data_IF_523232671329
#
_entry.id   IF_523232671329
#
_cell.length_a   1.000
_cell.length_b   1.000
_cell.length_c   1.000
_cell.angle_alpha   90.00
_cell.angle_beta   90.00
_cell.angle_gamma   90.00
#
_symmetry.space_group_name_H-M   'P 1'
#
loop_
_entity.id
_entity.type
_entity.pdbx_description
1 polymer ?
#
# COMPACT_ATOMS: atom_id res chain seq x y z
N UNK A 1 -5.74 19.43 29.77
CA UNK A 1 -5.45 17.89 28.95
C UNK A 1 -5.85 16.88 30.04
N UNK A 2 -7.00 16.06 29.84
CA UNK A 2 -7.30 14.77 30.71
C UNK A 2 -6.54 13.90 29.85
N UNK A 3 -5.09 13.46 30.48
CA UNK A 3 -4.28 11.99 30.57
C UNK A 3 -2.70 12.45 30.25
N UNK A 4 -2.09 12.69 31.05
CA UNK A 4 -0.58 12.51 30.81
C UNK A 4 -0.15 11.38 30.68
N UNK A 5 -0.79 10.38 30.96
CA UNK A 5 -0.45 8.79 30.78
C UNK A 5 -0.93 8.21 29.32
N UNK A 6 -1.54 8.93 28.22
CA UNK A 6 -1.23 8.13 27.24
C UNK A 6 -0.46 7.97 26.38
N UNK A 7 0.17 7.03 25.55
CA UNK A 7 0.82 6.63 25.15
C UNK A 7 0.87 5.77 24.02
N UNK A 8 1.70 5.01 23.04
CA UNK A 8 1.50 4.03 22.37
C UNK A 8 1.60 2.51 23.03
N UNK A 9 0.49 1.66 22.98
CA UNK A 9 0.28 0.34 23.50
C UNK A 9 1.25 -0.62 22.38
N UNK A 10 2.12 -1.23 22.79
CA UNK A 10 2.73 -2.41 21.73
C UNK A 10 2.01 -3.77 22.24
N UNK A 11 1.20 -4.32 21.34
CA UNK A 11 0.51 -5.45 21.52
C UNK A 11 1.27 -6.75 20.81
N UNK A 12 1.22 -7.82 21.35
CA UNK A 12 1.80 -8.90 21.16
C UNK A 12 1.24 -9.15 19.63
N UNK A 13 2.26 -9.37 18.73
CA UNK A 13 2.10 -9.72 17.39
C UNK A 13 1.94 -11.35 17.19
N UNK A 14 1.69 -11.74 16.44
CA UNK A 14 1.76 -13.11 15.86
C UNK A 14 2.49 -13.16 14.48
N UNK A 15 4.20 -13.36 13.99
CA UNK A 15 5.00 -13.52 13.77
C UNK A 15 4.51 -14.16 12.15
N UNK A 16 3.70 -14.92 12.18
CA UNK A 16 4.09 -16.08 10.66
C UNK A 16 2.61 -15.36 10.48
N UNK A 17 1.56 -14.33 10.41
CA UNK A 17 0.41 -13.79 10.12
C UNK A 17 0.66 -12.32 9.99
N UNK A 18 1.99 -11.37 10.78
CA UNK A 18 2.06 -10.14 10.48
C UNK A 18 2.31 -9.64 9.25
N UNK A 19 1.79 -8.59 9.08
CA UNK A 19 2.45 -7.46 7.56
C UNK A 19 2.69 -6.42 7.91
N UNK A 20 3.45 -5.89 7.37
CA UNK A 20 3.71 -4.23 7.19
C UNK A 20 3.23 -3.79 6.19
N UNK A 21 2.28 -2.51 7.19
CA UNK A 21 0.84 -1.84 6.06
C UNK A 21 1.91 -0.16 6.63
N UNK A 22 1.78 0.20 5.35
CA UNK A 22 2.02 1.28 4.72
C UNK A 22 1.02 2.41 4.23
N UNK A 23 0.57 3.34 5.16
CA UNK A 23 -0.57 4.21 4.76
C UNK A 23 -0.08 5.18 4.39
N UNK A 24 -0.79 6.11 2.97
CA UNK A 24 0.40 7.18 2.77
C UNK A 24 -0.88 7.88 1.93
N UNK A 25 -0.37 9.25 2.31
CA UNK A 25 -1.65 10.35 1.83
C UNK A 25 -0.66 11.74 1.35
N UNK A 26 -1.08 12.31 0.47
CA UNK A 26 -0.52 13.50 -0.13
C UNK A 26 -1.10 14.72 -0.28
N UNK A 27 -1.40 15.84 0.41
CA UNK A 27 -2.24 16.91 0.03
C UNK A 27 -1.12 18.15 -1.33
N UNK A 28 -1.69 18.51 -1.36
CA UNK A 28 -1.18 19.55 -2.68
C UNK A 28 -1.52 21.37 -2.24
N UNK A 29 -0.25 21.70 -2.65
CA UNK A 29 -0.62 22.60 -2.26
C UNK A 29 -1.05 23.72 -1.11
N UNK A 30 -1.53 23.01 -0.19
CA UNK A 30 -2.38 22.95 1.31
C UNK A 30 -1.51 23.66 2.18
N UNK A 31 0.01 23.83 2.39
CA UNK A 31 0.56 25.00 3.53
C UNK A 31 0.30 26.01 2.98
N UNK A 32 0.04 27.04 3.91
CA UNK A 32 0.54 28.78 3.94
C UNK A 32 1.09 29.18 2.69
N UNK A 33 2.45 28.64 2.68
CA UNK A 33 3.06 28.73 1.58
C UNK A 33 3.01 28.38 -0.05
N UNK A 34 1.80 27.78 0.06
CA UNK A 34 1.44 26.74 -1.06
C UNK A 34 2.52 25.50 -1.62
N UNK A 35 3.26 25.10 -0.63
CA UNK A 35 3.27 23.78 -0.55
C UNK A 35 2.79 22.79 -0.31
N UNK A 36 3.06 21.29 -0.68
CA UNK A 36 2.45 20.32 -0.66
C UNK A 36 2.85 19.90 0.89
N UNK A 37 2.02 18.83 1.48
CA UNK A 37 2.11 18.23 2.74
C UNK A 37 2.27 16.66 2.60
N UNK A 38 3.18 15.98 2.93
CA UNK A 38 3.52 14.58 2.27
C UNK A 38 3.24 13.72 3.75
N UNK A 39 2.44 12.94 3.98
CA UNK A 39 2.42 11.95 5.14
C UNK A 39 1.94 10.57 4.77
N UNK A 40 2.70 9.76 5.88
CA UNK A 40 2.53 8.68 5.63
C UNK A 40 2.55 7.97 7.47
N UNK A 41 1.93 6.64 7.48
CA UNK A 41 2.10 5.66 8.66
C UNK A 41 2.59 4.22 8.67
N UNK A 42 3.58 4.17 8.77
CA UNK A 42 4.23 2.38 8.90
C UNK A 42 3.78 1.46 10.29
N UNK A 43 3.17 0.41 9.89
CA UNK A 43 2.23 -0.26 10.79
C UNK A 43 2.63 -1.66 11.44
N UNK A 44 2.80 -2.47 12.06
CA UNK A 44 2.99 -3.98 11.95
C UNK A 44 1.13 -4.23 12.40
N UNK A 45 0.92 -5.28 11.85
CA UNK A 45 -0.52 -5.70 11.51
C UNK A 45 -0.37 -7.31 11.41
N UNK A 46 -1.32 -7.72 12.50
CA UNK A 46 -1.69 -9.02 12.80
C UNK A 46 -2.73 -9.29 11.98
N UNK A 47 -2.94 -10.23 10.69
CA UNK A 47 -4.06 -10.88 9.52
C UNK A 47 -4.88 -11.27 11.20
N UNK A 48 -6.15 -10.96 11.85
CA UNK A 48 -6.94 -12.05 12.05
C UNK A 48 -7.97 -12.86 11.07
N UNK A 49 -7.47 -14.12 12.26
CA UNK A 49 -7.88 -15.20 11.41
C UNK A 49 -9.32 -15.68 12.02
N UNK A 50 -10.26 -14.71 11.20
CA UNK A 50 -11.46 -14.88 11.60
C UNK A 50 -12.02 -16.22 12.06
N UNK A 51 -12.29 -17.15 13.18
CA UNK A 51 -12.86 -18.35 13.38
C UNK A 51 -14.37 -17.57 13.61
N UNK A 52 -14.79 -18.56 12.67
CA UNK A 52 -16.28 -18.69 12.65
C UNK A 52 -17.42 -17.92 12.79
N UNK A 53 -18.29 -17.70 11.02
CA UNK A 53 -19.36 -17.81 11.69
C UNK A 53 -20.19 -17.95 10.18
N UNK A 54 -20.58 -19.12 9.83
CA UNK A 54 -21.70 -19.83 9.32
C UNK A 54 -22.56 -18.33 8.03
N UNK A 55 -21.33 -18.12 6.88
CA UNK A 55 -22.09 -18.17 6.03
C UNK A 55 -20.62 -18.59 4.64
N UNK A 56 -20.50 -18.99 3.83
CA UNK A 56 -19.50 -19.77 2.95
C UNK A 56 -18.75 -18.31 2.25
N UNK A 57 -18.79 -17.15 3.06
CA UNK A 57 -18.00 -16.51 2.84
C UNK A 57 -16.70 -15.82 3.29
N UNK A 58 -15.37 -15.67 2.74
CA UNK A 58 -14.20 -15.13 3.58
C UNK A 58 -14.36 -13.96 3.90
N UNK A 59 -13.23 -13.19 4.66
CA UNK A 59 -13.23 -12.07 5.23
C UNK A 59 -12.63 -10.90 3.57
N UNK A 60 -12.23 -11.72 2.85
CA UNK A 60 -12.09 -10.77 1.69
C UNK A 60 -13.18 -10.31 0.87
N UNK A 61 -14.17 -11.41 1.29
CA UNK A 61 -15.88 -10.93 0.61
C UNK A 61 -16.55 -9.85 0.54
N UNK A 62 -16.24 -9.03 2.02
CA UNK A 62 -17.09 -8.23 2.93
C UNK A 62 -16.33 -6.94 2.29
N UNK A 63 -15.46 -6.22 1.64
CA UNK A 63 -14.52 -5.29 1.70
C UNK A 63 -13.66 -4.80 2.41
N UNK A 64 -13.28 -5.13 3.83
CA UNK A 64 -12.77 -4.69 4.82
C UNK A 64 -12.07 -5.51 5.46
N UNK A 65 -10.76 -4.61 6.15
CA UNK A 65 -9.69 -5.47 7.53
C UNK A 65 -10.08 -4.97 8.48
N UNK A 66 -9.94 -5.44 9.83
CA UNK A 66 -9.43 -4.84 10.60
C UNK A 66 -7.52 -5.27 10.53
N UNK A 67 -7.35 -3.83 11.80
CA UNK A 67 -6.36 -3.42 11.63
C UNK A 67 -5.85 -3.44 13.20
N UNK A 68 -5.13 -4.63 13.40
CA UNK A 68 -5.06 -4.88 15.24
C UNK A 68 -3.52 -4.65 15.28
N UNK A 69 -2.52 -3.61 16.01
CA UNK A 69 -1.76 -2.81 15.57
C UNK A 69 -0.44 -2.04 16.17
N UNK A 70 0.67 -2.58 16.12
CA UNK A 70 1.82 -1.57 16.69
C UNK A 70 2.30 -0.42 15.89
N UNK A 71 2.16 1.31 15.40
CA UNK A 71 2.62 2.00 15.15
C UNK A 71 4.30 2.07 14.92
N UNK A 72 4.90 1.74 14.55
CA UNK A 72 6.54 1.56 14.11
C UNK A 72 6.93 3.39 13.97
N UNK A 73 6.41 3.90 12.92
CA UNK A 73 6.71 4.93 12.15
C UNK A 73 5.86 5.74 11.28
N UNK A 74 5.67 7.29 11.32
CA UNK A 74 5.44 8.03 10.76
C UNK A 74 6.05 9.09 10.53
N UNK A 75 5.18 10.03 9.96
CA UNK A 75 5.96 11.20 8.77
C UNK A 75 5.23 12.70 8.37
N UNK A 76 5.25 13.32 8.72
CA UNK A 76 4.64 14.67 7.97
C UNK A 76 5.32 15.42 7.88
N UNK A 77 5.51 15.17 6.53
CA UNK A 77 7.02 16.25 6.23
C UNK A 77 6.46 17.44 4.78
N UNK A 78 6.75 18.44 4.78
CA UNK A 78 6.58 19.24 3.40
C UNK A 78 7.57 18.85 2.33
N UNK A 79 6.90 18.39 0.92
CA UNK A 79 7.34 17.94 -0.02
C UNK A 79 8.02 18.88 -0.60
N UNK A 80 9.24 18.72 -0.64
CA UNK A 80 10.75 19.35 -1.14
C UNK A 80 10.72 19.59 -2.90
N UNK A 81 10.34 18.58 -3.41
CA UNK A 81 9.83 19.00 -5.10
C UNK A 81 8.67 20.08 -4.88
N UNK A 82 8.73 20.20 -6.48
CA UNK A 82 7.89 21.37 -7.24
C UNK A 82 6.86 20.53 -7.51
N UNK A 83 5.28 20.17 -7.07
CA UNK A 83 4.36 19.28 -6.95
C UNK A 83 3.72 20.15 -7.99
N UNK A 84 3.37 19.58 -9.34
CA UNK A 84 2.28 20.02 -10.49
C UNK A 84 0.82 19.74 -10.27
N UNK A 85 0.67 18.69 -9.69
CA UNK A 85 -0.68 17.99 -9.75
C UNK A 85 -0.96 17.54 -8.36
N UNK A 86 -2.53 16.96 -7.93
CA UNK A 86 -2.44 16.30 -6.90
C UNK A 86 -2.08 14.39 -6.76
N UNK A 87 -2.04 14.68 -8.11
CA UNK A 87 -1.60 13.15 -8.12
C UNK A 87 0.34 13.16 -8.15
N UNK A 88 0.81 14.23 -8.31
CA UNK A 88 2.37 14.26 -7.53
C UNK A 88 2.63 14.34 -6.52
N UNK A 89 1.80 14.83 -5.67
CA UNK A 89 1.97 15.40 -3.81
C UNK A 89 1.38 13.47 -3.56
N UNK A 90 0.73 13.14 -3.73
CA UNK A 90 0.28 11.52 -3.33
C UNK A 90 1.22 10.39 -3.63
N UNK A 91 2.09 10.50 -5.25
CA UNK A 91 2.73 9.82 -5.33
C UNK A 91 4.23 9.78 -4.71
N UNK A 92 4.42 11.16 -4.20
CA UNK A 92 5.94 11.41 -3.53
C UNK A 92 5.32 10.86 -2.37
N UNK A 93 4.47 11.05 -1.64
CA UNK A 93 4.40 10.38 -0.28
C UNK A 93 3.73 8.85 -0.52
N UNK A 94 3.98 8.28 -1.69
CA UNK A 94 3.60 6.58 -1.30
C UNK A 94 5.27 6.27 -1.30
N UNK A 95 6.06 7.46 -2.55
CA UNK A 95 7.68 7.20 -2.55
C UNK A 95 8.24 6.76 -1.92
N UNK A 96 7.39 8.31 -0.13
CA UNK A 96 8.48 8.53 0.96
C UNK A 96 7.98 7.33 2.01
N UNK A 97 7.03 6.95 1.66
CA UNK A 97 6.35 5.38 2.31
C UNK A 97 7.11 4.24 2.10
N UNK A 98 7.17 3.94 0.87
CA UNK A 98 7.49 2.15 0.35
C UNK A 98 9.32 2.68 0.24
N UNK A 99 9.52 3.40 0.30
CA UNK A 99 11.26 3.63 1.39
C UNK A 99 11.82 3.19 2.58
N UNK A 100 10.86 3.81 3.43
CA UNK A 100 10.91 3.57 5.02
C UNK A 100 10.45 1.74 5.20
N UNK A 101 9.51 1.55 4.02
CA UNK A 101 8.65 0.21 4.51
C UNK A 101 9.68 -0.94 3.94
N UNK A 102 10.27 -0.61 2.87
CA UNK A 102 12.14 -1.47 2.24
C UNK A 102 12.59 -1.27 2.96
N UNK A 103 13.28 -0.54 3.94
CA UNK A 103 14.53 -0.37 5.25
C UNK A 103 14.16 -1.20 6.29
N UNK A 104 12.33 -0.96 6.59
CA UNK A 104 12.36 -1.82 7.48
C UNK A 104 12.17 -2.79 7.52
N UNK A 105 11.35 -3.33 6.44
CA UNK A 105 10.91 -4.76 5.56
C UNK A 105 12.44 -5.73 5.40
N UNK A 106 13.36 -4.79 5.31
CA UNK A 106 14.92 -5.53 5.00
C UNK A 106 15.45 -6.08 6.29
N UNK A 107 15.11 -4.79 7.56
CA UNK A 107 15.70 -5.72 8.52
C UNK A 107 14.51 -6.31 9.48
N UNK A 108 13.65 -6.65 8.63
CA UNK A 108 12.69 -7.77 9.83
C UNK A 108 12.96 -8.87 8.87
N UNK A 109 13.18 -8.98 7.67
CA UNK A 109 13.94 -10.02 6.78
C UNK A 109 15.12 -10.86 7.99
N UNK A 110 15.86 -9.62 8.07
CA UNK A 110 17.03 -10.29 8.56
C UNK A 110 16.54 -11.28 9.81
N UNK A 111 16.09 -10.47 10.74
CA UNK A 111 15.18 -11.39 12.05
C UNK A 111 14.53 -12.83 11.58
N UNK A 112 13.50 -12.31 10.69
CA UNK A 112 12.77 -13.60 10.26
C UNK A 112 13.64 -14.37 10.27
N UNK A 113 14.73 -14.61 8.95
CA UNK A 113 15.55 -15.39 8.60
C UNK A 113 15.86 -16.06 9.84
N UNK A 114 16.63 -15.29 10.88
CA UNK A 114 16.96 -16.31 12.00
C UNK A 114 16.42 -16.52 12.71
N UNK A 115 14.85 -16.24 12.93
CA UNK A 115 14.08 -17.19 13.28
C UNK A 115 13.63 -18.12 12.74
N UNK A 116 14.15 -18.26 11.79
CA UNK A 116 13.48 -19.12 10.38
C UNK A 116 11.36 -18.71 10.80
N UNK A 117 10.99 -18.13 10.66
CA UNK A 117 9.65 -17.98 10.50
C UNK A 117 9.05 -17.01 8.84
N UNK A 118 8.33 -16.91 8.71
CA UNK A 118 7.79 -16.42 6.89
C UNK A 118 8.25 -15.14 6.84
N UNK A 119 8.81 -14.52 5.89
CA UNK A 119 9.02 -12.92 5.62
C UNK A 119 7.53 -12.36 5.78
N UNK A 120 7.99 -11.13 6.21
CA UNK A 120 6.85 -10.36 6.58
C UNK A 120 6.28 -9.48 5.28
N UNK A 121 5.22 -9.62 4.81
CA UNK A 121 4.61 -9.21 3.58
C UNK A 121 4.78 -7.15 3.75
N UNK A 122 4.85 -6.67 2.60
CA UNK A 122 5.04 -5.32 2.66
C UNK A 122 3.47 -4.80 1.98
N UNK A 123 2.34 -4.45 2.67
CA UNK A 123 1.69 -3.59 1.98
C UNK A 123 1.12 -2.37 1.63
N UNK A 124 0.78 -1.78 0.46
CA UNK A 124 0.66 -0.12 1.26
C UNK A 124 -0.67 0.26 0.67
N UNK A 125 -1.25 1.18 1.13
CA UNK A 125 -2.84 1.74 1.20
C UNK A 125 -2.97 2.83 0.70
N UNK A 126 -3.49 3.38 -0.06
CA UNK A 126 -3.73 4.60 -0.70
C UNK A 126 -5.45 5.08 -0.63
N UNK A 127 -5.73 6.21 -0.34
CA UNK A 127 -7.61 6.28 -0.51
C UNK A 127 -7.53 6.63 -2.14
N UNK A 128 -6.34 6.76 -2.63
CA UNK A 128 -6.39 7.41 -4.15
C UNK A 128 -6.40 6.88 -5.22
N UNK A 129 -7.86 6.98 -6.02
CA UNK A 129 -8.09 5.74 -6.80
C UNK A 129 -7.24 6.62 -8.45
N UNK A 130 -6.73 7.43 -8.21
CA UNK A 130 -6.02 7.85 -9.33
C UNK A 130 -4.75 7.47 -9.45
N UNK A 131 -4.15 7.11 -8.19
CA UNK A 131 -2.56 6.73 -7.72
C UNK A 131 -2.84 5.16 -7.83
N UNK A 132 -3.81 4.82 -7.39
CA UNK A 132 -3.99 3.32 -7.88
C UNK A 132 -4.11 2.56 -8.86
N UNK A 133 -4.77 3.45 -9.77
CA UNK A 133 -5.16 3.39 -11.51
C UNK A 133 -3.95 3.54 -12.13
N UNK A 134 -3.00 4.40 -11.39
CA UNK A 134 -1.94 4.83 -12.77
C UNK A 134 -0.80 3.65 -12.01
N UNK A 135 -0.62 2.81 -10.74
CA UNK A 135 0.25 1.60 -10.62
C UNK A 135 -0.39 0.87 -11.51
N UNK A 136 -1.83 0.22 -11.38
CA UNK A 136 -2.05 -1.06 -11.94
C UNK A 136 -2.56 -0.64 -13.38
N UNK A 137 -2.64 0.08 -14.24
CA UNK A 137 -2.96 0.38 -15.42
C UNK A 137 -1.97 0.99 -16.13
N UNK A 138 -1.12 0.12 -17.10
CA UNK A 138 0.26 0.90 -17.48
C UNK A 138 -0.52 2.47 -18.24
N UNK A 139 -1.07 3.42 -17.44
CA UNK A 139 -1.15 4.50 -18.10
C UNK A 139 -0.13 5.12 -18.08
N UNK A 140 0.35 6.27 -19.05
CA UNK A 140 1.37 7.20 -19.39
C UNK A 140 0.72 8.27 -18.74
N UNK A 141 1.83 9.00 -17.97
CA UNK A 141 1.62 10.56 -17.50
C UNK A 141 1.88 11.40 -18.15
N UNK A 142 1.74 12.78 -18.32
CA UNK A 142 2.38 13.68 -19.66
C UNK A 142 3.36 14.15 -18.77
N UNK A 143 3.71 14.50 -17.20
CA UNK A 143 4.51 14.39 -16.41
C UNK A 143 6.17 13.81 -16.16
N UNK A 144 7.03 13.97 -17.50
CA UNK A 144 7.98 12.75 -17.58
C UNK A 144 8.96 12.42 -15.94
N UNK A 145 8.73 13.25 -15.40
CA UNK A 145 9.27 12.92 -14.15
C UNK A 145 8.88 12.35 -13.24
N UNK A 146 7.26 12.18 -12.76
CA UNK A 146 6.48 11.36 -12.10
C UNK A 146 6.55 10.37 -12.82
N UNK A 147 6.79 10.06 -14.15
CA UNK A 147 6.84 8.07 -14.73
C UNK A 147 8.48 7.84 -14.15
N UNK A 148 9.08 8.60 -13.43
CA UNK A 148 10.57 7.98 -12.77
C UNK A 148 10.01 7.13 -11.63
N UNK A 149 10.08 7.92 -10.77
CA UNK A 149 8.94 7.26 -9.31
C UNK A 149 7.70 6.36 -9.37
N UNK A 150 6.93 6.51 -10.74
CA UNK A 150 6.37 4.93 -10.84
C UNK A 150 6.57 4.08 -11.08
N UNK A 151 7.42 3.97 -12.17
CA UNK A 151 8.20 2.58 -12.78
C UNK A 151 8.90 2.32 -11.62
N UNK A 152 9.95 3.25 -10.78
CA UNK A 152 10.30 2.63 -9.23
C UNK A 152 9.64 1.81 -8.80
N UNK A 153 8.05 2.19 -8.52
CA UNK A 153 7.44 2.11 -7.42
C UNK A 153 6.30 0.19 -8.13
N UNK A 154 6.71 0.87 -9.27
CA UNK A 154 6.10 -0.79 -9.80
C UNK A 154 7.69 -1.85 -9.90
N UNK A 155 8.43 -1.18 -10.04
CA UNK A 155 9.89 -2.48 -10.12
C UNK A 155 9.96 -2.78 -8.90
N UNK A 156 9.40 -1.91 -7.66
CA UNK A 156 9.28 -2.46 -6.60
C UNK A 156 8.55 -3.62 -5.85
N UNK A 157 7.28 -3.56 -6.94
CA UNK A 157 6.51 -4.67 -7.12
C UNK A 157 7.04 -5.62 -7.38
N UNK A 158 7.24 -5.47 -8.99
CA UNK A 158 7.95 -6.69 -9.27
C UNK A 158 9.03 -7.51 -8.65
N UNK A 159 9.94 -7.12 -7.99
CA UNK A 159 10.77 -7.69 -7.12
C UNK A 159 10.49 -7.69 -5.59
N UNK A 160 9.06 -8.23 -5.40
CA UNK A 160 8.35 -8.42 -4.35
C UNK A 160 8.88 -7.12 -2.76
N UNK A 161 9.26 -6.52 -3.62
CA UNK A 161 9.58 -5.53 -1.95
C UNK A 161 8.51 -5.13 -1.43
N UNK A 162 7.78 -4.29 -2.45
CA UNK A 162 5.76 -4.43 -2.24
C UNK A 162 5.25 -5.56 -2.89
N UNK A 163 4.18 -6.18 -1.66
CA UNK A 163 3.71 -7.06 -2.15
C UNK A 163 2.30 -6.91 -2.33
N UNK A 164 2.18 -5.89 -1.97
CA UNK A 164 0.57 -5.95 -2.34
C UNK A 164 0.22 -4.00 -2.30
N UNK A 165 -0.77 -3.66 -3.15
CA UNK A 165 -1.14 -2.73 -3.07
C UNK A 165 -2.92 -2.17 -2.70
N UNK A 166 -3.39 -1.57 -2.38
CA UNK A 166 -4.85 -1.59 -1.56
C UNK A 166 -5.20 -0.08 -1.89
N UNK A 167 -6.58 -0.11 -3.05
CA UNK A 167 -7.46 1.22 -2.27
C UNK A 167 -8.24 0.80 -1.77
N UNK A 168 -8.05 1.89 -0.79
CA UNK A 168 -9.03 1.80 0.90
C UNK A 168 -10.24 2.95 0.43
N UNK A 169 -10.94 3.08 1.56
CA UNK A 169 -12.27 4.49 1.61
C UNK A 169 -11.59 5.42 2.24
N UNK A 170 -11.25 6.65 1.89
CA UNK A 170 -11.00 7.81 2.15
C UNK A 170 -11.23 8.23 3.76
N UNK A 171 -12.36 8.30 4.15
CA UNK A 171 -12.25 8.40 5.58
C UNK A 171 -11.94 7.49 6.45
N UNK A 172 -11.41 6.45 5.94
CA UNK A 172 -10.36 4.96 7.03
C UNK A 172 -9.22 5.80 6.52
N UNK A 173 -8.44 6.81 5.81
CA UNK A 173 -6.83 6.64 5.81
C UNK A 173 -6.30 7.29 7.18
N UNK A 174 -5.25 6.46 8.06
CA UNK A 174 -4.93 7.23 9.05
C UNK A 174 -3.77 7.77 8.52
N UNK A 175 -3.26 8.26 7.46
CA UNK A 175 -2.25 8.71 7.11
C UNK A 175 -2.87 10.27 6.44
N UNK A 176 -4.04 10.84 6.52
CA UNK A 176 -4.40 11.94 6.06
C UNK A 176 -4.28 12.62 7.55
N UNK A 177 -4.23 12.29 8.70
CA UNK A 177 -3.78 13.31 9.70
C UNK A 177 -2.36 13.69 9.86
N UNK A 178 -1.85 13.19 9.03
CA UNK A 178 -0.21 13.40 8.95
C UNK A 178 0.07 14.77 7.43
N UNK A 179 -1.65 15.02 6.76
CA UNK A 179 -1.31 16.09 5.53
C UNK A 179 -2.60 16.98 6.02
N UNK A 180 -3.61 16.70 6.45
CA UNK A 180 -4.51 17.60 6.62
C UNK A 180 -4.62 18.33 8.13
N UNK A 181 -5.02 19.31 8.19
CA UNK A 181 -5.49 19.80 9.64
C UNK A 181 -6.37 19.45 10.51
N UNK A 182 -7.36 18.62 10.30
CA UNK A 182 -8.99 18.60 10.41
C UNK A 182 -8.76 17.30 11.63
N UNK A 183 -9.03 17.04 12.68
CA UNK A 183 -8.54 15.84 13.47
C UNK A 183 -9.17 14.49 12.54
N UNK A 184 -8.74 13.28 12.79
CA UNK A 184 -8.62 12.09 12.23
C UNK A 184 -9.38 10.98 13.34
N UNK A 185 -10.48 10.57 13.18
CA UNK A 185 -11.38 9.30 13.90
C UNK A 185 -10.57 8.01 13.57
N UNK A 186 -9.74 7.82 12.51
CA UNK A 186 -9.47 6.71 12.63
C UNK A 186 -7.98 6.74 13.09
N UNK A 187 -6.98 7.47 12.95
CA UNK A 187 -5.91 7.48 13.92
C UNK A 187 -6.62 7.86 15.37
N UNK A 188 -6.83 8.18 15.59
CA UNK A 188 -7.45 8.64 17.17
C UNK A 188 -8.03 6.55 17.29
N UNK A 189 -9.00 5.94 16.93
CA UNK A 189 -9.46 4.79 17.17
C UNK A 189 -8.33 3.95 16.82
N UNK A 190 -6.89 4.15 16.19
CA UNK A 190 -5.74 3.63 15.93
C UNK A 190 -4.80 3.67 17.62
N UNK A 191 -4.44 4.72 17.70
CA UNK A 191 -3.95 5.08 18.84
C UNK A 191 -4.36 5.13 20.29
N UNK A 192 -5.98 4.82 20.40
CA UNK A 192 -6.83 4.42 21.85
C UNK A 192 -6.91 3.32 21.92
N UNK A 193 -7.33 2.58 20.83
CA UNK A 193 -7.89 1.23 20.68
C UNK A 193 -7.02 0.09 20.62
N UNK A 194 -5.79 0.45 19.47
CA UNK A 194 -5.36 -0.25 18.86
C UNK A 194 -5.78 -1.05 17.85
N UNK A 195 -6.99 -0.66 17.72
CA UNK A 195 -7.66 -1.57 16.85
C UNK A 195 -8.48 -0.61 15.82
N UNK A 196 -8.73 -0.65 14.69
CA UNK A 196 -9.11 0.12 13.39
C UNK A 196 -9.91 -0.92 12.12
N UNK A 197 -11.19 -0.42 11.70
CA UNK A 197 -11.90 -1.18 10.53
C UNK A 197 -11.33 -0.37 9.45
N UNK A 198 -10.87 -0.86 8.37
CA UNK A 198 -10.72 -0.09 6.78
C UNK A 198 -11.57 -0.89 5.85
N UNK A 199 -12.42 0.31 5.07
CA UNK A 199 -13.21 -0.65 4.14
C UNK A 199 -11.91 -0.81 2.83
N UNK A 200 -11.98 -1.47 1.97
CA UNK A 200 -11.71 -1.38 0.91
C UNK A 200 -12.50 -1.52 -0.49
N UNK A 201 -11.51 -0.55 -1.02
CA UNK A 201 -12.40 -0.30 -2.50
C UNK A 201 -12.05 -0.82 -3.99
N UNK A 202 -10.38 -1.86 -3.35
CA UNK A 202 -10.18 -2.27 -4.57
C UNK A 202 -8.67 -3.32 -4.38
N UNK A 203 -8.03 -4.11 -4.79
CA UNK A 203 -6.75 -4.42 -3.93
C UNK A 203 -6.31 -5.06 -5.76
N UNK A 204 -4.61 -4.81 -5.31
CA UNK A 204 -3.66 -5.38 -6.67
C UNK A 204 -2.57 -6.49 -5.29
N UNK A 205 -2.73 -7.62 -6.04
CA UNK A 205 -1.73 -8.51 -5.28
C UNK A 205 -0.88 -9.61 -6.33
N UNK A 206 0.32 -9.71 -6.59
CA UNK A 206 1.10 -10.41 -7.17
C UNK A 206 0.92 -11.87 -7.41
N UNK A 207 0.12 -12.36 -8.38
CA UNK A 207 -0.21 -13.77 -8.38
C UNK A 207 0.81 -14.72 -9.43
N UNK A 208 2.01 -15.19 -9.43
CA UNK A 208 2.91 -15.57 -10.27
C UNK A 208 3.59 -14.68 -10.82
N UNK A 209 4.74 -15.11 -11.30
CA UNK A 209 5.52 -14.89 -12.57
C UNK A 209 5.18 -16.06 -14.15
N UNK A 210 4.97 -15.41 -15.12
CA UNK A 210 4.69 -16.41 -16.00
C UNK A 210 6.04 -16.18 -16.86
N UNK A 211 7.27 -17.15 -17.47
CA UNK A 211 8.08 -17.24 -18.30
C UNK A 211 8.09 -17.43 -19.66
N UNK A 212 7.36 -16.61 -20.28
CA UNK A 212 7.12 -16.57 -22.32
C UNK A 212 8.52 -17.07 -22.24
N UNK A 213 8.55 -18.24 -23.25
CA UNK A 213 9.73 -18.40 -24.57
C UNK A 213 8.87 -17.91 -25.87
N UNK A 214 9.47 -17.08 -26.26
CA UNK A 214 9.43 -16.36 -27.30
C UNK A 214 10.18 -17.35 -28.48
N UNK A 215 9.66 -17.88 -29.22
CA UNK A 215 10.38 -18.49 -30.25
C UNK A 215 11.29 -18.13 -31.45
N UNK A 216 11.71 -16.94 -30.58
CA UNK A 216 12.99 -16.00 -32.03
C UNK A 216 13.55 -15.09 -30.87
N UNK A 217 14.52 -15.57 -30.53
CA UNK A 217 15.57 -14.79 -29.84
C UNK A 217 15.54 -14.71 -27.86
N UNK A 218 16.87 -15.82 -27.57
CA UNK A 218 16.61 -15.83 -26.02
C UNK A 218 17.04 -14.68 -25.58
N UNK A 219 15.50 -14.23 -25.32
CA UNK A 219 15.54 -13.31 -23.83
C UNK A 219 14.15 -13.17 -22.98
N UNK A 220 14.87 -13.97 -21.91
CA UNK A 220 13.69 -13.80 -20.78
C UNK A 220 12.90 -12.69 -20.02
N UNK A 221 12.21 -12.29 -20.92
CA UNK A 221 11.18 -11.26 -19.84
C UNK A 221 10.64 -12.28 -18.81
N UNK A 222 10.42 -11.60 -17.57
CA UNK A 222 9.61 -12.00 -16.60
C UNK A 222 8.41 -11.19 -16.75
N UNK A 223 7.15 -11.83 -17.24
CA UNK A 223 5.81 -11.08 -16.96
C UNK A 223 5.18 -10.96 -15.12
N UNK A 224 4.98 -10.23 -14.59
CA UNK A 224 4.36 -10.16 -13.62
C UNK A 224 2.90 -9.81 -13.95
N UNK A 225 1.67 -10.80 -13.84
CA UNK A 225 0.84 -10.89 -13.79
C UNK A 225 0.03 -10.28 -12.47
N UNK A 226 -0.63 -8.87 -13.15
CA UNK A 226 -1.41 -8.05 -11.56
C UNK A 226 -2.74 -8.86 -11.91
N UNK A 227 -3.08 -9.24 -10.93
CA UNK A 227 -5.18 -9.10 -10.75
C UNK A 227 -5.59 -8.57 -9.78
N UNK A 228 -6.33 -7.77 -10.58
CA UNK A 228 -7.18 -6.52 -9.90
C UNK A 228 -8.40 -7.59 -9.83
N UNK A 229 -9.15 -7.47 -8.06
CA UNK A 229 -10.12 -8.05 -7.77
C UNK A 229 -10.83 -6.90 -6.82
N UNK A 230 -12.21 -6.21 -7.11
CA UNK A 230 -13.19 -5.87 -6.27
C UNK A 230 -13.85 -6.75 -5.38
N UNK A 231 -14.25 -5.68 -4.86
CA UNK A 231 -15.43 -5.82 -3.18
C UNK A 231 -16.85 -6.51 -4.68
N UNK A 232 -16.95 -7.94 -4.49
CA UNK A 232 -17.86 -8.52 -5.31
C UNK A 232 -18.25 -8.69 -6.25
N UNK A 233 -16.88 -8.84 -7.38
CA UNK A 233 -16.59 -9.80 -8.20
C UNK A 233 -15.86 -11.28 -8.31
N UNK A 234 -16.70 -12.16 -7.31
CA UNK A 234 -16.40 -13.21 -7.56
C UNK A 234 -15.98 -13.89 -8.85
N UNK A 235 -14.80 -14.10 -9.16
CA UNK A 235 -14.50 -15.03 -10.66
C UNK A 235 -14.12 -14.65 -11.00
N UNK A 236 -14.19 -13.02 -11.76
CA UNK A 236 -13.93 -12.33 -13.43
C UNK A 236 -12.16 -11.97 -12.59
N UNK A 237 -11.56 -12.52 -12.32
CA UNK A 237 -9.82 -12.04 -12.88
C UNK A 237 -9.44 -11.54 -14.24
N UNK A 238 -9.33 -9.68 -14.27
CA UNK A 238 -8.54 -9.18 -15.69
C UNK A 238 -7.04 -9.35 -15.42
N UNK A 239 -6.51 -10.22 -16.45
CA UNK A 239 -5.48 -10.05 -16.26
C UNK A 239 -4.64 -9.38 -17.32
N UNK A 240 -3.75 -8.09 -16.59
CA UNK A 240 -3.77 -7.01 -17.27
C UNK A 240 -2.10 -7.40 -18.13
N UNK A 241 -1.66 -8.88 -18.19
CA UNK A 241 -0.31 -8.92 -19.03
C UNK A 241 -0.85 -8.84 -20.28
N UNK A 242 -2.13 -9.76 -21.14
CA UNK A 242 -2.81 -9.79 -22.05
C UNK A 242 -2.77 -8.39 -22.86
N UNK A 243 -2.85 -7.83 -22.37
CA UNK A 243 -2.35 -6.23 -22.83
C UNK A 243 -1.32 -6.05 -23.53
N UNK A 244 -0.03 -6.56 -22.83
CA UNK A 244 1.26 -6.11 -22.44
C UNK A 244 1.48 -6.94 -24.33
N UNK A 245 1.43 -8.17 -24.33
CA UNK A 245 1.66 -8.97 -25.94
C UNK A 245 1.06 -8.26 -27.14
N UNK A 246 0.16 -7.36 -27.12
CA UNK A 246 -0.44 -6.90 -28.17
C UNK A 246 0.03 -5.08 -28.18
N UNK A 247 0.21 -4.52 -27.51
CA UNK A 247 1.04 -3.21 -27.55
C UNK A 247 2.51 -2.90 -28.57
N UNK A 248 3.39 -4.38 -28.22
CA UNK A 248 4.68 -4.41 -28.41
C UNK A 248 5.04 -5.21 -30.24
N UNK A 249 4.01 -5.34 -30.67
CA UNK A 249 4.21 -5.88 -31.98
C UNK A 249 3.42 -4.92 -33.06
N UNK A 250 3.89 -3.59 -32.60
CA UNK A 250 3.76 -2.40 -34.31
C UNK A 250 4.91 -1.46 -33.53
#
# INVERSE_FOLDING_TARGET
MKNLKRGLCFLLLNLKTVKLFVFVDGLFANNADLTSQLGFIVILVNKESNNHTTTGKTPDDTGMFTVTENIIHFSSTKCKRVTWSVLASKIYAMVAGADIAHAIGTTLALITERLAIPLIPTVICTDSYSLYKCLVKLSTTKEKQLMIDIMALRQSYERREIHEIRWIHSSDNPADSFTKSSPNSTLEALVSDGKVKIRMNGWVLLTGVFTLFDGAFYHKRKLSVLRYQSPGDIGRYADVSAAEARMFRR
#
